data_IF_457517585022
#
_entry.id   IF_457517585022
#
_cell.length_a   1.000
_cell.length_b   1.000
_cell.length_c   1.000
_cell.angle_alpha   90.00
_cell.angle_beta   90.00
_cell.angle_gamma   90.00
#
_symmetry.space_group_name_H-M   'P 1'
#
loop_
_entity.id
_entity.type
_entity.pdbx_description
1 polymer ?
#
# COMPACT_ATOMS: atom_id res chain seq x y z
N UNK A 1 -23.83 -5.32 -13.69
CA UNK A 1 -23.11 -4.78 -14.30
C UNK A 1 -21.64 -5.14 -12.70
N UNK A 2 -20.82 -5.18 -12.73
CA UNK A 2 -19.86 -5.05 -11.65
C UNK A 2 -18.71 -4.21 -11.40
N UNK A 3 -19.18 -3.69 -10.19
CA UNK A 3 -18.58 -2.88 -9.67
C UNK A 3 -17.38 -3.15 -8.99
N UNK A 4 -16.14 -2.27 -8.44
CA UNK A 4 -14.91 -2.41 -7.78
C UNK A 4 -14.94 -1.04 -6.66
N UNK A 5 -14.54 -1.26 -5.75
CA UNK A 5 -14.13 -0.09 -4.94
C UNK A 5 -12.66 -0.17 -4.55
N UNK A 6 -12.44 1.21 -4.29
CA UNK A 6 -10.57 1.23 -4.03
C UNK A 6 -10.71 1.57 -2.76
N UNK A 7 -8.84 1.60 -2.52
CA UNK A 7 -8.78 1.65 -1.60
C UNK A 7 -6.64 1.88 -1.65
N UNK A 8 -6.03 3.17 -0.79
CA UNK A 8 -4.63 3.06 -0.71
C UNK A 8 -4.27 2.89 0.78
N UNK A 9 -3.05 2.66 0.93
CA UNK A 9 -2.19 2.90 1.40
C UNK A 9 -1.10 2.79 1.62
N UNK A 10 -0.55 3.44 2.24
CA UNK A 10 0.96 4.43 2.41
C UNK A 10 2.04 3.44 3.77
N UNK A 11 3.04 3.06 2.70
CA UNK A 11 4.15 2.12 3.87
C UNK A 11 5.18 3.34 3.41
N UNK A 12 5.78 4.48 4.59
CA UNK A 12 6.60 5.16 5.31
C UNK A 12 7.82 4.40 4.52
N UNK A 13 9.27 5.39 4.44
CA UNK A 13 9.99 4.72 3.66
C UNK A 13 10.86 4.48 5.68
N UNK A 14 11.44 3.80 5.49
CA UNK A 14 12.46 3.33 6.56
C UNK A 14 12.88 4.25 7.51
N UNK A 15 13.49 4.01 8.82
CA UNK A 15 13.93 4.95 9.35
C UNK A 15 15.19 4.21 10.37
N UNK A 16 15.46 4.86 11.31
CA UNK A 16 16.44 4.10 12.45
C UNK A 16 17.40 3.21 11.63
N UNK A 17 18.21 3.77 10.49
CA UNK A 17 19.35 3.11 9.94
C UNK A 17 19.10 2.93 8.76
N UNK A 18 17.79 2.29 8.22
CA UNK A 18 17.18 1.78 7.09
C UNK A 18 17.68 2.64 6.18
N UNK A 19 17.63 2.30 4.85
CA UNK A 19 17.86 2.77 3.54
C UNK A 19 16.05 3.48 3.45
N UNK A 20 16.24 4.47 3.32
CA UNK A 20 14.92 5.32 3.39
C UNK A 20 14.32 5.23 2.05
N UNK A 21 14.85 4.80 0.97
CA UNK A 21 14.39 4.85 -0.24
C UNK A 21 14.09 3.18 -0.67
N UNK A 22 14.28 2.61 0.64
CA UNK A 22 14.24 0.61 0.40
C UNK A 22 12.34 0.57 0.69
N UNK A 23 11.64 -0.30 -0.04
CA UNK A 23 10.85 -1.03 0.41
C UNK A 23 10.94 -2.36 1.76
N UNK A 24 10.12 -1.95 2.70
CA UNK A 24 10.36 -2.62 3.48
C UNK A 24 8.86 -3.58 3.57
N UNK A 25 10.27 -5.04 3.37
CA UNK A 25 9.08 -6.09 2.95
C UNK A 25 8.70 -6.30 4.15
N UNK A 26 8.62 -6.66 5.09
CA UNK A 26 8.14 -6.99 6.32
C UNK A 26 6.51 -5.96 6.35
N UNK A 27 6.70 -5.01 6.23
CA UNK A 27 5.45 -4.15 6.21
C UNK A 27 4.40 -4.58 5.32
N UNK A 28 5.17 -4.52 3.63
CA UNK A 28 4.04 -4.62 2.58
C UNK A 28 3.48 -6.40 2.47
N UNK A 29 4.28 -7.41 3.12
CA UNK A 29 3.31 -8.58 3.24
C UNK A 29 2.58 -8.06 4.44
N UNK A 30 2.45 -7.11 5.34
CA UNK A 30 1.70 -7.22 6.66
C UNK A 30 0.48 -6.60 5.90
N UNK A 31 0.78 -5.61 5.28
CA UNK A 31 -0.57 -4.79 4.99
C UNK A 31 -1.44 -5.67 3.70
N UNK A 32 -0.61 -6.58 2.61
CA UNK A 32 -1.35 -6.90 1.85
C UNK A 32 -1.66 -8.52 2.75
N UNK A 33 -1.51 -9.06 3.81
CA UNK A 33 -2.18 -9.87 4.71
C UNK A 33 -3.47 -9.11 5.17
N UNK A 34 -3.53 -8.07 6.01
CA UNK A 34 -4.43 -6.89 6.45
C UNK A 34 -5.61 -6.70 6.05
N UNK A 35 -4.98 -6.52 4.20
CA UNK A 35 -6.60 -6.44 3.53
C UNK A 35 -6.85 -6.99 2.63
N UNK A 36 -5.99 -8.39 2.53
CA UNK A 36 -6.62 -9.66 1.87
C UNK A 36 -7.29 -10.30 2.96
N UNK A 37 -7.45 -10.26 4.06
CA UNK A 37 -8.17 -10.75 5.15
C UNK A 37 -10.03 -10.57 5.40
N UNK A 38 -9.68 -9.09 4.50
CA UNK A 38 -10.92 -7.78 4.41
C UNK A 38 -11.67 -8.32 3.13
N UNK A 39 -11.11 -8.68 2.46
CA UNK A 39 -11.53 -9.35 0.90
C UNK A 39 -10.77 -8.22 -0.33
N UNK A 40 -9.74 -7.64 0.14
CA UNK A 40 -9.35 -6.48 -0.67
C UNK A 40 -7.81 -7.31 -1.81
N UNK A 41 -8.00 -7.09 -2.98
CA UNK A 41 -6.80 -7.61 -3.63
C UNK A 41 -5.98 -6.33 -3.98
N UNK A 42 -4.76 -6.79 -4.30
CA UNK A 42 -3.53 -5.57 -4.35
C UNK A 42 -3.81 -5.38 -6.15
N UNK A 43 -4.13 -3.79 -6.66
CA UNK A 43 -4.36 -3.61 -7.83
C UNK A 43 -2.66 -3.31 -8.32
N UNK A 44 -2.36 -2.27 -7.55
CA UNK A 44 -0.85 -2.24 -8.28
C UNK A 44 0.12 -1.54 -7.00
N UNK A 45 1.21 -0.88 -7.08
CA UNK A 45 1.91 -0.28 -6.06
C UNK A 45 3.02 0.63 -6.99
N UNK A 46 2.91 2.03 -6.27
CA UNK A 46 3.72 2.70 -6.68
C UNK A 46 4.84 2.86 -5.65
N UNK A 47 6.02 2.69 -6.27
CA UNK A 47 7.51 3.32 -4.72
C UNK A 47 7.85 4.49 -5.14
N UNK A 48 8.35 5.04 -4.38
CA UNK A 48 8.99 5.91 -3.62
C UNK A 48 8.13 7.28 -4.23
N UNK A 49 6.78 7.47 -3.83
CA UNK A 49 6.27 8.54 -4.12
C UNK A 49 6.43 9.46 -2.99
N UNK A 50 6.49 11.09 -3.58
CA UNK A 50 6.44 12.12 -3.00
C UNK A 50 4.42 12.30 -2.40
N UNK A 51 4.37 12.67 -1.31
CA UNK A 51 2.63 12.61 -1.18
C UNK A 51 2.59 14.12 -0.62
N UNK A 52 1.85 14.21 -1.26
CA UNK A 52 1.06 15.75 -0.74
C UNK A 52 0.48 15.62 0.67
N UNK A 53 1.25 16.26 1.23
CA UNK A 53 0.58 16.36 3.08
C UNK A 53 1.09 15.00 4.13
N UNK A 54 1.68 14.31 2.93
CA UNK A 54 2.09 13.06 3.97
C UNK A 54 3.29 12.66 3.66
N UNK A 55 4.09 11.83 4.41
CA UNK A 55 5.52 11.14 4.43
C UNK A 55 5.51 10.95 2.82
N UNK A 56 6.79 10.90 1.95
CA UNK A 56 7.19 10.22 0.90
C UNK A 56 7.21 8.45 1.69
N UNK A 57 6.94 8.03 0.66
CA UNK A 57 6.54 6.28 0.62
C UNK A 57 6.21 5.46 -0.34
N UNK A 58 5.37 4.34 0.08
CA UNK A 58 5.33 3.81 -1.38
C UNK A 58 3.88 3.71 -1.04
N UNK A 59 2.61 3.60 -2.26
CA UNK A 59 1.60 3.50 -1.90
C UNK A 59 1.02 2.71 -2.61
N UNK A 60 0.13 1.84 -2.11
CA UNK A 60 -0.40 0.66 -2.22
C UNK A 60 -1.99 0.92 -2.82
N UNK A 61 -2.23 0.59 -3.72
CA UNK A 61 -3.55 0.11 -4.21
C UNK A 61 -4.19 -0.68 -4.10
N UNK A 62 -5.56 -0.80 -3.86
CA UNK A 62 -6.14 -2.21 -3.41
C UNK A 62 -7.35 -2.12 -3.74
N UNK A 63 -8.37 -2.91 -4.27
CA UNK A 63 -9.40 -2.80 -5.28
C UNK A 63 -10.46 -4.44 -4.76
N UNK A 64 -11.96 -4.02 -4.46
CA UNK A 64 -12.59 -5.08 -4.18
C UNK A 64 -13.98 -4.84 -4.67
N UNK A 65 -14.38 -6.05 -4.98
CA UNK A 65 -15.66 -6.26 -5.79
C UNK A 65 -16.85 -5.81 -4.68
N UNK A 66 -17.69 -5.15 -5.46
CA UNK A 66 -18.50 -4.59 -4.65
C UNK A 66 -20.22 -5.21 -4.22
N UNK A 67 -20.56 -5.46 -5.73
CA UNK A 67 -21.36 -6.47 -6.11
C UNK A 67 -21.96 -7.74 -5.71
#
# INVERSE_FOLDING_TARGET
MTTWEYTTTVITHGFMGRQSDELDREKFQEELSRLGAEGWELATVFLDVNLHSEKDGHVMVFKRRVD
#
